data_IF_187433597992
#
_entry.id   IF_187433597992
#
_cell.length_a   1.000
_cell.length_b   1.000
_cell.length_c   1.000
_cell.angle_alpha   90.00
_cell.angle_beta   90.00
_cell.angle_gamma   90.00
#
_symmetry.space_group_name_H-M   'P 1'
#
loop_
_entity.id
_entity.type
_entity.pdbx_description
1 polymer ?
#
# COMPACT_ATOMS: atom_id res chain seq x y z
N UNK A 1 -13.98 27.74 -9.01
CA UNK A 1 -13.76 26.84 -9.72
C UNK A 1 -12.24 26.59 -9.21
N UNK A 2 -11.03 27.64 -9.69
CA UNK A 2 -9.74 27.20 -8.84
C UNK A 2 -9.92 28.10 -7.53
N UNK A 3 -10.57 28.09 -6.81
CA UNK A 3 -10.31 28.11 -5.27
C UNK A 3 -11.44 26.43 -5.00
N UNK A 4 -11.78 26.08 -5.07
CA UNK A 4 -12.33 24.69 -4.93
C UNK A 4 -11.18 23.37 -5.04
N UNK A 5 -10.44 24.09 -6.13
CA UNK A 5 -9.43 22.64 -6.27
C UNK A 5 -8.55 23.10 -5.24
N UNK A 6 -8.46 24.05 -4.72
CA UNK A 6 -6.74 24.37 -4.19
C UNK A 6 -7.00 23.86 -2.62
N UNK A 7 -8.73 23.49 -2.05
CA UNK A 7 -9.12 22.91 -1.22
C UNK A 7 -9.56 21.41 -1.04
N UNK A 8 -9.65 20.86 -2.41
CA UNK A 8 -10.10 19.71 -2.73
C UNK A 8 -9.44 18.99 -3.53
N UNK A 9 -8.20 18.23 -2.17
CA UNK A 9 -7.18 17.06 -3.39
C UNK A 9 -7.43 16.22 -4.15
N UNK A 10 -8.75 15.83 -4.21
CA UNK A 10 -9.29 14.70 -4.99
C UNK A 10 -9.78 16.31 -6.23
N UNK A 11 -9.91 16.74 -6.74
CA UNK A 11 -10.07 17.60 -7.98
C UNK A 11 -9.36 16.60 -9.23
N UNK A 12 -8.07 16.61 -9.29
CA UNK A 12 -7.38 15.85 -9.78
C UNK A 12 -8.21 14.26 -9.62
N UNK A 13 -7.82 13.77 -10.01
CA UNK A 13 -8.50 11.82 -10.18
C UNK A 13 -10.09 11.85 -10.30
N UNK A 14 -10.53 12.97 -9.96
CA UNK A 14 -12.54 12.72 -9.83
C UNK A 14 -12.57 12.87 -11.01
N UNK A 15 -12.68 13.35 -11.97
CA UNK A 15 -12.96 13.59 -13.57
C UNK A 15 -14.25 14.60 -13.42
N UNK A 16 -14.88 13.63 -14.20
CA UNK A 16 -16.86 14.61 -14.24
C UNK A 16 -17.92 13.04 -14.48
N UNK A 17 -17.49 12.27 -14.44
CA UNK A 17 -18.23 11.27 -15.22
C UNK A 17 -19.10 10.64 -13.73
N UNK A 18 -18.73 11.12 -12.45
CA UNK A 18 -19.56 10.60 -11.09
C UNK A 18 -19.42 9.64 -10.80
N UNK A 19 -18.16 8.70 -11.39
CA UNK A 19 -18.09 7.32 -11.20
C UNK A 19 -17.50 7.05 -9.52
N UNK A 20 -18.55 5.76 -9.09
CA UNK A 20 -18.11 5.10 -7.74
C UNK A 20 -18.12 3.82 -8.02
N UNK A 21 -17.14 3.08 -6.95
CA UNK A 21 -16.58 1.76 -7.23
C UNK A 21 -17.61 1.12 -5.66
N UNK A 22 -18.04 0.59 -5.90
CA UNK A 22 -18.89 0.04 -5.15
C UNK A 22 -18.38 -1.91 -4.55
N UNK A 23 -17.76 -1.38 -3.34
CA UNK A 23 -17.36 -2.79 -2.41
C UNK A 23 -17.84 -3.91 -1.79
N UNK A 24 -17.82 -4.44 -1.52
CA UNK A 24 -18.38 -5.99 -0.55
C UNK A 24 -17.52 -5.79 0.45
N UNK A 25 -17.84 -5.68 1.99
CA UNK A 25 -17.53 -5.53 2.99
C UNK A 25 -16.38 -6.78 3.44
N UNK A 26 -16.73 -8.15 3.30
CA UNK A 26 -16.35 -9.06 3.70
C UNK A 26 -15.65 -10.06 2.38
N UNK A 27 -16.19 -9.67 1.66
CA UNK A 27 -15.04 -10.36 0.08
C UNK A 27 -13.40 -10.00 -0.35
N UNK A 28 -12.87 -10.74 -0.82
CA UNK A 28 -11.71 -10.47 -1.14
C UNK A 28 -11.42 -10.67 -2.78
N UNK A 29 -10.37 -10.89 -3.50
CA UNK A 29 -10.04 -11.40 -4.74
C UNK A 29 -11.05 -10.70 -5.77
N UNK A 30 -11.59 -9.31 -5.29
CA UNK A 30 -12.28 -8.70 -6.67
C UNK A 30 -13.80 -8.54 -6.96
N UNK A 31 -14.64 -9.65 -5.85
CA UNK A 31 -15.40 -10.35 -5.91
C UNK A 31 -16.82 -9.11 -5.85
N UNK A 32 -17.64 -9.33 -6.66
CA UNK A 32 -19.06 -8.34 -6.14
C UNK A 32 -19.03 -7.11 -6.47
N UNK A 33 -17.84 -6.60 -6.99
CA UNK A 33 -17.52 -4.85 -7.31
C UNK A 33 -17.62 -4.71 -8.05
N UNK A 34 -18.19 -4.13 -7.93
CA UNK A 34 -19.38 -3.21 -9.39
C UNK A 34 -19.01 -1.62 -9.56
N UNK A 35 -18.73 -0.80 -10.84
CA UNK A 35 -18.91 0.42 -10.81
C UNK A 35 -20.53 1.36 -11.31
N UNK A 36 -20.55 2.24 -10.94
CA UNK A 36 -21.89 3.17 -10.78
C UNK A 36 -21.76 4.48 -11.04
N UNK A 37 -22.60 5.25 -12.03
CA UNK A 37 -22.48 6.81 -12.02
C UNK A 37 -23.23 7.18 -11.57
N UNK A 38 -24.92 6.34 -11.77
CA UNK A 38 -25.79 7.23 -11.23
C UNK A 38 -26.48 6.62 -9.79
N UNK A 39 -26.44 7.90 -8.58
CA UNK A 39 -26.63 7.90 -7.36
C UNK A 39 -28.10 6.79 -7.43
N UNK A 40 -29.19 7.00 -7.63
CA UNK A 40 -30.31 6.16 -7.67
C UNK A 40 -29.93 4.41 -7.87
N UNK A 41 -28.97 4.25 -8.70
CA UNK A 41 -28.44 2.86 -9.54
C UNK A 41 -27.87 2.21 -7.81
N UNK A 42 -26.54 3.42 -7.39
CA UNK A 42 -26.23 2.83 -6.32
C UNK A 42 -26.97 2.53 -4.99
N UNK A 43 -27.99 3.23 -4.82
CA UNK A 43 -29.45 3.22 -3.47
C UNK A 43 -29.51 2.22 -3.94
N UNK A 44 -30.00 2.14 -5.18
CA UNK A 44 -30.83 0.69 -5.25
C UNK A 44 -30.28 -0.65 -5.10
N UNK A 45 -28.48 -0.33 -5.41
CA UNK A 45 -27.59 -1.85 -5.11
C UNK A 45 -27.36 -1.92 -3.45
N UNK A 46 -27.19 -0.35 -3.17
CA UNK A 46 -27.12 -0.76 -1.51
C UNK A 46 -28.09 -1.15 -0.61
N UNK A 47 -29.16 -0.40 -0.91
CA UNK A 47 -30.71 -1.00 -0.06
C UNK A 47 -30.84 -2.56 -0.61
N UNK A 48 -30.17 -2.66 -1.72
CA UNK A 48 -31.17 -4.59 -1.96
C UNK A 48 -29.59 -5.09 -0.68
N UNK A 49 -28.20 -5.44 -0.91
CA UNK A 49 -27.39 -5.46 -0.40
C UNK A 49 -27.75 -5.22 0.99
N UNK A 50 -28.53 -4.66 1.27
CA UNK A 50 -28.54 -4.41 3.02
C UNK A 50 -29.91 -5.64 3.16
N UNK A 51 -30.98 -5.83 2.43
CA UNK A 51 -31.33 -7.35 2.51
C UNK A 51 -31.17 -8.35 2.84
N UNK A 52 -30.10 -8.41 1.97
CA UNK A 52 -29.36 -9.23 2.29
C UNK A 52 -28.20 -9.82 2.80
N UNK A 53 -28.19 -9.30 3.74
CA UNK A 53 -27.40 -8.78 5.01
C UNK A 53 -25.70 -8.68 4.68
N UNK A 54 -25.41 -8.28 3.38
CA UNK A 54 -24.43 -7.66 2.53
C UNK A 54 -23.87 -6.06 2.89
N UNK A 55 -22.86 -5.85 3.35
CA UNK A 55 -22.19 -4.50 3.42
C UNK A 55 -21.38 -3.91 2.21
N UNK A 56 -21.66 -3.36 2.03
CA UNK A 56 -21.31 -2.44 0.82
C UNK A 56 -20.19 -0.82 0.74
N UNK A 57 -19.20 -0.88 0.75
CA UNK A 57 -18.03 0.88 0.82
C UNK A 57 -18.38 1.06 -0.57
N UNK A 58 -18.80 2.70 -0.80
CA UNK A 58 -19.29 2.93 -1.57
C UNK A 58 -17.78 4.04 -1.11
N UNK A 59 -17.21 4.24 -2.56
CA UNK A 59 -16.09 4.56 -3.09
C UNK A 59 -15.85 5.66 -4.09
N UNK A 60 -14.71 6.68 -4.11
CA UNK A 60 -15.50 7.64 -5.56
C UNK A 60 -14.17 6.54 -6.08
N UNK A 61 -14.45 6.64 -7.46
CA UNK A 61 -13.46 6.24 -8.79
C UNK A 61 -12.18 7.18 -8.49
N UNK A 62 -11.39 6.74 -8.72
CA UNK A 62 -10.45 7.20 -9.72
C UNK A 62 -10.40 7.02 -11.51
N UNK A 63 -10.88 8.13 -11.72
CA UNK A 63 -11.36 8.31 -13.29
C UNK A 63 -10.33 8.50 -14.10
N UNK A 64 -9.17 9.16 -13.68
CA UNK A 64 -7.72 9.38 -13.92
C UNK A 64 -6.46 8.63 -13.83
N UNK A 65 -6.27 7.60 -13.59
CA UNK A 65 -5.12 6.79 -13.24
C UNK A 65 -4.18 7.02 -14.18
N UNK A 66 -2.50 6.82 -13.74
CA UNK A 66 -2.02 6.47 -14.59
C UNK A 66 -2.26 4.80 -15.19
N UNK A 67 -2.01 5.29 -16.89
CA UNK A 67 -1.88 4.12 -17.69
C UNK A 67 -0.55 3.75 -17.99
N UNK A 68 -0.41 2.34 -18.23
CA UNK A 68 1.04 1.87 -18.90
C UNK A 68 0.29 1.43 -19.96
N UNK A 69 0.52 1.84 -21.13
CA UNK A 69 0.73 1.53 -22.55
C UNK A 69 -1.11 1.65 -22.75
N UNK A 70 -2.02 2.55 -22.46
CA UNK A 70 -3.46 2.41 -22.44
C UNK A 70 -4.08 1.40 -21.45
N UNK A 71 -3.46 0.62 -20.49
CA UNK A 71 -3.97 -0.31 -19.85
C UNK A 71 -4.00 0.05 -18.10
N UNK A 72 -4.59 0.01 -17.30
CA UNK A 72 -4.97 0.15 -16.19
C UNK A 72 -4.03 -0.67 -14.99
N UNK A 73 -3.22 0.08 -14.40
CA UNK A 73 -2.17 -1.04 -13.44
C UNK A 73 -2.86 -0.67 -11.96
N UNK A 74 -2.92 -1.53 -10.88
CA UNK A 74 -2.42 -1.01 -9.81
C UNK A 74 -1.04 -1.47 -8.83
N UNK A 75 -0.44 -1.11 -8.10
CA UNK A 75 0.43 -1.54 -7.31
C UNK A 75 0.70 -2.32 -5.59
N UNK A 76 0.65 -3.32 -5.96
CA UNK A 76 0.88 -4.53 -4.57
C UNK A 76 2.33 -3.90 -3.85
N UNK A 77 2.23 -3.64 -2.63
CA UNK A 77 3.44 -3.38 -1.97
C UNK A 77 3.50 -4.27 -0.86
N UNK A 78 4.54 -5.02 -0.72
CA UNK A 78 4.75 -5.81 1.04
C UNK A 78 5.21 -4.67 1.84
N UNK A 79 4.56 -4.98 3.15
CA UNK A 79 5.57 -4.36 4.83
C UNK A 79 5.04 -5.03 5.89
N UNK A 80 5.77 -5.17 6.51
CA UNK A 80 6.08 -6.26 7.56
C UNK A 80 5.76 -5.07 8.65
N UNK A 81 4.99 -5.72 9.61
CA UNK A 81 4.99 -5.51 11.07
C UNK A 81 5.71 -6.30 11.78
N UNK A 82 6.87 -5.62 13.04
CA UNK A 82 7.37 -6.32 13.80
C UNK A 82 7.12 -5.82 15.63
N UNK A 83 6.50 -4.95 15.60
CA UNK A 83 5.65 -4.67 16.94
C UNK A 83 4.84 -3.31 16.58
N UNK A 84 3.52 -3.56 17.26
CA UNK A 84 2.76 -2.25 17.15
C UNK A 84 2.91 -1.76 18.30
N UNK A 85 3.47 -1.43 19.71
CA UNK A 85 3.84 -0.54 20.69
C UNK A 85 5.47 -0.93 21.45
N UNK A 86 6.27 0.11 20.53
CA UNK A 86 6.14 0.99 19.59
C UNK A 86 5.85 0.62 18.11
N UNK A 87 5.58 0.99 17.69
CA UNK A 87 5.22 0.72 16.40
C UNK A 87 6.47 0.75 15.58
N UNK A 88 6.80 -0.47 14.41
CA UNK A 88 7.62 -0.82 13.68
C UNK A 88 7.50 -1.27 12.45
N UNK A 89 7.83 -0.44 11.58
CA UNK A 89 7.47 -0.71 10.02
C UNK A 89 8.48 -0.83 9.01
N UNK A 90 8.23 -2.03 8.57
CA UNK A 90 9.40 -2.14 7.63
C UNK A 90 8.55 -2.34 6.61
N UNK A 91 9.13 -2.09 5.27
CA UNK A 91 8.53 -1.87 3.59
C UNK A 91 9.33 -2.85 2.95
N UNK A 92 8.90 -3.52 2.11
CA UNK A 92 9.75 -4.34 0.99
C UNK A 92 10.23 -3.20 0.49
N UNK A 93 11.23 -3.54 -0.49
CA UNK A 93 11.67 -2.77 -1.84
C UNK A 93 11.15 -2.76 -3.31
N UNK A 94 11.05 -3.58 -3.21
CA UNK A 94 10.24 -4.20 -4.75
C UNK A 94 8.86 -4.32 -4.04
N UNK A 95 8.22 -4.20 -5.85
CA UNK A 95 6.55 -4.17 -5.32
C UNK A 95 6.46 -4.80 -6.70
N UNK A 96 4.98 -5.37 -6.69
CA UNK A 96 4.00 -6.23 -7.98
C UNK A 96 3.32 -5.19 -8.94
N UNK A 97 3.68 -4.87 -9.94
CA UNK A 97 2.37 -3.98 -10.63
C UNK A 97 2.05 -4.99 -11.05
N UNK A 98 0.19 -4.16 -10.95
CA UNK A 98 -0.71 -5.90 -11.95
C UNK A 98 -1.61 -4.92 -12.96
N UNK A 99 -1.92 -5.28 -13.90
CA UNK A 99 -1.92 -5.23 -15.40
C UNK A 99 -3.47 -5.58 -15.51
N UNK A 100 -4.45 -4.57 -15.20
CA UNK A 100 -5.49 -5.13 -16.14
C UNK A 100 -5.86 -5.67 -17.90
N UNK A 101 -6.79 -6.54 -18.18
CA UNK A 101 -6.81 -6.97 -19.20
C UNK A 101 -6.66 -6.03 -20.90
N UNK A 102 -7.61 -5.38 -20.77
CA UNK A 102 -7.86 -4.32 -21.51
C UNK A 102 -7.26 -2.88 -21.70
N UNK A 103 -7.81 -2.17 -22.46
CA UNK A 103 -7.32 -0.94 -22.47
C UNK A 103 -8.17 -0.22 -22.04
N UNK A 104 -8.04 0.51 -21.08
CA UNK A 104 -8.89 1.49 -20.01
C UNK A 104 -10.05 2.84 -21.02
N UNK A 105 -10.83 2.61 -20.66
CA UNK A 105 -11.79 3.45 -20.89
C UNK A 105 -13.36 3.52 -19.87
N UNK A 106 -13.38 5.04 -19.67
CA UNK A 106 -15.22 5.01 -18.80
C UNK A 106 -16.22 5.24 -19.41
N UNK A 107 -16.73 4.33 -20.75
CA UNK A 107 -17.64 3.98 -21.80
C UNK A 107 -17.94 2.84 -20.96
N UNK A 108 -17.31 1.54 -20.70
CA UNK A 108 -17.48 0.51 -20.69
C UNK A 108 -17.31 0.26 -18.75
N UNK A 109 -17.66 -0.70 -17.98
CA UNK A 109 -17.39 -0.92 -16.62
C UNK A 109 -16.85 -2.00 -16.43
N UNK A 110 -16.84 -2.82 -17.38
CA UNK A 110 -16.60 -4.56 -17.28
C UNK A 110 -15.00 -4.58 -16.87
N UNK A 111 -15.16 -5.72 -15.91
CA UNK A 111 -14.08 -5.87 -14.64
C UNK A 111 -12.61 -5.90 -15.49
N UNK A 112 -12.59 -6.35 -16.67
CA UNK A 112 -11.22 -6.76 -17.21
C UNK A 112 -10.58 -5.45 -17.53
N UNK A 113 -11.00 -4.18 -17.63
CA UNK A 113 -10.75 -2.79 -17.76
C UNK A 113 -10.25 -2.61 -16.37
N UNK A 114 -11.43 -2.42 -15.57
CA UNK A 114 -11.10 -1.30 -14.29
C UNK A 114 -10.95 -2.22 -13.19
N UNK A 115 -10.54 -3.26 -13.16
CA UNK A 115 -10.08 -4.11 -11.93
C UNK A 115 -8.55 -4.63 -12.30
N UNK A 116 -7.31 -4.48 -11.14
CA UNK A 116 -6.02 -4.89 -11.81
C UNK A 116 -5.82 -6.15 -10.59
N UNK A 117 -6.67 -6.60 -10.10
CA UNK A 117 -6.42 -7.93 -8.54
C UNK A 117 -6.06 -9.25 -9.78
N UNK A 118 -5.57 -10.01 -9.68
CA UNK A 118 -4.53 -10.85 -10.40
C UNK A 118 -5.81 -12.16 -10.78
N UNK A 119 -6.51 -12.51 -9.61
CA UNK A 119 -7.68 -13.33 -9.47
C UNK A 119 -9.02 -13.29 -10.96
N UNK A 120 -9.15 -11.82 -11.09
CA UNK A 120 -10.40 -11.26 -11.81
C UNK A 120 -9.05 -11.79 -13.15
N UNK A 121 -8.30 -10.96 -13.46
CA UNK A 121 -7.52 -11.29 -14.86
C UNK A 121 -7.23 -12.48 -15.23
N UNK A 122 -6.78 -13.59 -14.45
CA UNK A 122 -6.96 -14.66 -14.71
C UNK A 122 -7.25 -15.21 -15.39
N UNK A 123 -9.16 -14.35 -15.59
CA UNK A 123 -10.56 -15.03 -16.39
C UNK A 123 -10.02 -14.18 -17.81
N UNK A 124 -9.38 -13.99 -17.38
CA UNK A 124 -8.65 -12.91 -18.99
C UNK A 124 -7.92 -13.15 -19.82
N UNK A 125 -6.57 -13.44 -19.15
CA UNK A 125 -4.93 -13.35 -19.59
C UNK A 125 -4.80 -14.34 -20.92
N UNK A 126 -5.43 -15.44 -21.11
CA UNK A 126 -5.77 -15.77 -22.74
C UNK A 126 -6.50 -14.80 -23.89
N UNK A 127 -6.82 -13.67 -23.22
CA UNK A 127 -7.61 -12.65 -24.61
C UNK A 127 -6.29 -12.18 -25.31
N UNK A 128 -6.38 -12.21 -26.44
CA UNK A 128 -5.54 -10.88 -27.15
C UNK A 128 -4.86 -10.06 -26.17
N UNK A 129 -3.48 -9.29 -26.24
CA UNK A 129 -3.06 -8.24 -25.82
C UNK A 129 -3.09 -7.18 -26.38
N UNK A 130 -4.31 -6.24 -26.42
CA UNK A 130 -4.56 -4.95 -27.13
C UNK A 130 -2.90 -4.50 -27.58
N UNK A 131 -1.52 -4.29 -26.84
CA UNK A 131 -0.63 -3.69 -27.24
C UNK A 131 0.73 -4.88 -26.82
N UNK A 132 1.50 -5.24 -27.48
CA UNK A 132 2.63 -5.64 -27.55
C UNK A 132 3.36 -6.28 -26.69
N UNK A 133 3.82 -4.67 -26.05
CA UNK A 133 4.56 -4.66 -24.96
C UNK A 133 4.28 -4.53 -23.76
N UNK A 134 2.85 -4.30 -23.51
CA UNK A 134 2.52 -5.65 -22.34
C UNK A 134 3.03 -7.05 -21.97
N UNK A 135 3.25 -7.23 -20.60
CA UNK A 135 4.04 -8.11 -20.64
C UNK A 135 2.31 -9.35 -20.32
N UNK A 136 2.98 -10.50 -20.93
CA UNK A 136 1.88 -11.59 -21.31
C UNK A 136 1.35 -12.17 -20.14
N UNK A 137 1.74 -12.38 -19.21
CA UNK A 137 1.63 -12.62 -17.53
C UNK A 137 1.11 -11.67 -16.65
N UNK A 138 1.47 -10.30 -17.13
CA UNK A 138 -0.10 -9.04 -16.81
C UNK A 138 0.96 -8.88 -15.50
N UNK A 139 2.06 -9.32 -15.12
CA UNK A 139 3.04 -8.67 -14.10
C UNK A 139 4.12 -8.24 -14.32
N UNK A 140 4.73 -7.01 -13.49
CA UNK A 140 5.92 -6.41 -13.89
C UNK A 140 6.79 -6.82 -12.00
N UNK A 141 7.50 -6.36 -12.25
CA UNK A 141 8.33 -5.65 -10.99
C UNK A 141 8.75 -4.26 -10.88
N UNK A 142 9.47 -3.89 -9.77
CA UNK A 142 9.80 -2.72 -9.67
C UNK A 142 10.78 -1.79 -10.64
N UNK A 143 11.53 -2.93 -11.61
CA UNK A 143 12.66 -2.34 -12.14
C UNK A 143 11.95 -2.43 -13.89
N UNK A 144 10.82 -3.62 -14.31
CA UNK A 144 10.11 -3.38 -15.41
C UNK A 144 9.33 -1.67 -15.24
N UNK A 145 8.67 -1.47 -13.85
CA UNK A 145 8.37 -0.01 -14.13
C UNK A 145 8.73 1.00 -14.01
N UNK A 146 10.34 1.05 -13.61
CA UNK A 146 11.16 1.74 -13.54
C UNK A 146 12.15 1.99 -14.72
N UNK A 147 11.81 1.29 -15.65
CA UNK A 147 12.36 1.39 -17.09
C UNK A 147 11.27 1.81 -17.85
N UNK A 148 9.77 1.48 -17.54
CA UNK A 148 8.54 2.43 -18.24
C UNK A 148 8.78 3.56 -18.32
N UNK A 149 8.67 4.26 -17.07
CA UNK A 149 9.22 5.31 -16.33
C UNK A 149 9.90 6.49 -17.45
N UNK A 150 10.97 5.57 -17.04
CA UNK A 150 12.67 6.41 -17.70
C UNK A 150 12.32 6.38 -19.54
N UNK A 151 11.22 5.33 -19.94
CA UNK A 151 11.26 5.55 -21.59
C UNK A 151 9.81 6.22 -22.08
N UNK A 152 9.34 6.88 -21.13
CA UNK A 152 8.21 7.95 -20.93
C UNK A 152 9.02 9.43 -20.69
N UNK A 153 10.53 9.30 -19.91
CA UNK A 153 10.88 10.85 -19.17
C UNK A 153 10.57 11.12 -17.90
N UNK A 154 9.93 9.98 -17.03
CA UNK A 154 9.68 10.06 -16.11
C UNK A 154 10.03 9.39 -15.27
N UNK A 155 11.55 9.47 -15.31
CA UNK A 155 12.65 8.22 -14.81
C UNK A 155 12.78 8.44 -13.16
N UNK A 156 12.30 10.07 -12.77
CA UNK A 156 12.37 9.95 -11.12
C UNK A 156 10.69 9.95 -10.56
N UNK A 157 9.79 9.90 -10.84
CA UNK A 157 8.53 9.80 -10.42
C UNK A 157 8.61 8.49 -9.27
N UNK A 158 9.17 7.98 -9.92
CA UNK A 158 9.63 6.55 -8.34
C UNK A 158 10.19 6.68 -6.79
N UNK A 159 10.73 7.77 -7.69
CA UNK A 159 11.70 7.84 -6.31
C UNK A 159 11.34 9.41 -5.70
N UNK A 160 10.68 10.26 -6.60
CA UNK A 160 10.28 11.57 -5.61
C UNK A 160 9.07 11.85 -5.77
N UNK A 161 7.96 11.09 -6.12
CA UNK A 161 6.52 11.00 -6.00
C UNK A 161 5.94 9.67 -5.05
N UNK A 162 6.17 8.35 -6.14
CA UNK A 162 5.19 7.36 -6.20
C UNK A 162 6.05 6.78 -4.36
N UNK A 163 7.32 6.16 -4.36
CA UNK A 163 7.13 5.78 -3.12
C UNK A 163 7.60 6.33 -2.36
N UNK A 164 7.71 7.85 -2.23
CA UNK A 164 7.69 8.60 -0.82
C UNK A 164 5.88 8.93 -0.18
N UNK A 165 5.20 8.37 -1.95
CA UNK A 165 4.00 8.15 -1.37
C UNK A 165 3.04 7.58 -1.11
N UNK A 166 3.52 6.30 -1.03
CA UNK A 166 3.61 4.78 -0.74
C UNK A 166 3.77 5.10 0.99
N UNK A 167 4.93 5.20 0.84
CA UNK A 167 5.29 5.85 2.82
C UNK A 167 4.43 6.12 2.96
N UNK A 168 4.21 7.43 2.93
CA UNK A 168 3.35 8.31 3.67
C UNK A 168 2.03 7.80 4.21
N UNK A 169 1.38 7.00 2.91
CA UNK A 169 -0.22 6.55 3.55
C UNK A 169 -0.18 5.65 3.69
N UNK A 170 0.97 4.36 4.02
CA UNK A 170 1.32 3.29 5.04
C UNK A 170 1.80 3.77 6.26
N UNK A 171 2.41 4.83 6.55
CA UNK A 171 2.46 5.43 8.01
C UNK A 171 1.46 6.18 8.59
N UNK A 172 0.61 6.73 7.61
CA UNK A 172 -0.98 7.57 8.34
C UNK A 172 -1.85 6.65 8.52
N UNK A 173 -1.60 5.46 7.55
CA UNK A 173 -2.90 4.54 8.01
C UNK A 173 -2.80 3.69 9.15
N UNK A 174 -1.58 3.13 9.25
CA UNK A 174 -1.07 2.27 10.56
C UNK A 174 -1.49 3.15 11.87
N UNK A 175 -0.74 4.45 11.85
CA UNK A 175 -0.80 5.46 13.17
C UNK A 175 -2.36 5.72 13.26
N UNK A 176 -3.21 5.97 12.26
CA UNK A 176 -4.41 6.41 12.60
C UNK A 176 -5.32 4.78 13.02
N UNK A 177 -4.79 3.87 13.26
CA UNK A 177 -5.48 2.69 13.47
C UNK A 177 -4.72 1.75 14.57
N UNK A 178 -3.62 2.75 15.17
CA UNK A 178 -2.37 1.56 15.95
C UNK A 178 -3.40 1.23 17.52
N UNK A 179 -4.00 2.41 17.60
CA UNK A 179 -4.37 2.10 19.11
C UNK A 179 -5.38 0.71 18.91
N UNK A 180 -5.98 0.80 17.88
CA UNK A 180 -6.92 -0.75 17.75
C UNK A 180 -5.76 -1.77 17.68
N UNK A 181 -5.04 -1.66 17.36
CA UNK A 181 -4.30 -2.92 17.08
C UNK A 181 -3.68 -3.48 18.46
N UNK A 182 -3.90 -5.23 18.06
CA UNK A 182 -3.14 -5.94 19.48
C UNK A 182 -1.85 -5.67 19.82
N UNK A 183 -1.48 -5.62 20.92
CA UNK A 183 -0.03 -5.40 21.29
C UNK A 183 0.11 -7.13 21.62
N UNK A 184 0.42 -7.92 20.57
CA UNK A 184 1.14 -9.23 21.25
C UNK A 184 2.98 -9.38 21.26
N UNK A 185 3.39 -9.53 22.19
CA UNK A 185 4.91 -9.89 22.02
C UNK A 185 4.61 -11.07 21.24
N UNK A 186 6.23 -10.72 20.34
CA UNK A 186 6.73 -11.88 19.74
C UNK A 186 5.79 -12.40 18.53
N UNK A 187 4.50 -11.10 18.09
CA UNK A 187 4.07 -11.28 16.91
C UNK A 187 4.82 -10.78 15.79
N UNK A 188 4.85 -11.24 14.69
CA UNK A 188 4.36 -10.10 13.02
C UNK A 188 3.85 -10.39 12.35
N UNK A 189 3.31 -9.57 11.70
CA UNK A 189 2.27 -9.82 10.19
C UNK A 189 2.83 -8.83 8.98
N UNK A 190 3.17 -10.39 8.50
CA UNK A 190 3.27 -9.30 6.47
C UNK A 190 1.99 -9.14 6.50
N UNK A 191 1.30 -7.73 5.40
CA UNK A 191 0.80 -7.47 4.84
C UNK A 191 0.45 -7.12 3.42
N UNK A 192 -0.12 -6.82 2.32
CA UNK A 192 -0.10 -6.17 1.15
C UNK A 192 -1.20 -5.12 1.04
N UNK A 193 -0.48 -4.15 0.59
CA UNK A 193 -0.60 -2.72 0.36
C UNK A 193 -1.38 -2.98 -0.47
N UNK A 194 -2.39 -2.45 -1.60
CA UNK A 194 -3.20 -2.13 -3.07
C UNK A 194 -3.22 -0.40 -2.91
N UNK A 195 -2.48 0.30 -4.00
CA UNK A 195 -2.02 0.78 -4.33
C UNK A 195 -2.68 1.66 -6.07
N UNK A 196 -3.71 2.56 -6.03
CA UNK A 196 -3.20 3.14 -7.64
C UNK A 196 -2.87 4.62 -7.62
N UNK A 197 -1.71 4.55 -9.12
CA UNK A 197 -0.91 5.81 -9.07
C UNK A 197 -2.47 6.85 -9.72
N UNK A 198 -2.50 7.87 -9.75
CA UNK A 198 -2.88 9.03 -10.52
C UNK A 198 -1.92 9.08 -11.85
N UNK A 199 -3.14 10.16 -13.07
CA UNK A 199 -2.41 10.47 -14.09
C UNK A 199 -1.23 11.81 -13.55
N UNK A 200 -1.20 12.29 -12.20
CA UNK A 200 -0.31 13.37 -12.14
C UNK A 200 0.93 12.64 -11.09
N UNK A 201 0.94 11.05 -11.19
CA UNK A 201 1.80 10.46 -10.32
C UNK A 201 1.23 10.19 -8.45
N UNK A 202 0.16 10.97 -7.94
CA UNK A 202 -0.33 11.21 -6.57
C UNK A 202 -0.52 9.37 -6.62
N UNK A 203 -0.23 8.92 -5.35
CA UNK A 203 -0.63 7.98 -4.78
C UNK A 203 -1.86 7.55 -4.17
N UNK A 204 -2.67 7.02 -4.06
CA UNK A 204 -3.94 6.55 -3.25
C UNK A 204 -4.17 4.87 -2.89
N UNK A 205 -4.35 4.78 -1.82
CA UNK A 205 -4.41 3.43 -0.87
C UNK A 205 -5.81 2.87 -1.50
N UNK A 206 -5.65 1.65 -1.86
CA UNK A 206 -7.21 1.39 -2.02
C UNK A 206 -7.30 0.53 -0.42
N UNK A 207 -6.56 -0.66 -0.41
CA UNK A 207 -6.69 -1.62 0.69
C UNK A 207 -5.62 -2.17 1.42
N UNK A 208 -5.81 -2.66 2.64
CA UNK A 208 -4.42 -3.42 2.97
C UNK A 208 -5.02 -4.62 3.86
N UNK A 209 -4.56 -5.56 3.25
CA UNK A 209 -4.69 -7.29 2.61
C UNK A 209 -3.60 -7.54 3.82
N UNK A 210 -4.14 -8.60 4.72
CA UNK A 210 -3.86 -8.88 6.20
C UNK A 210 -3.18 -10.51 5.67
N UNK A 211 -3.82 -11.26 4.31
CA UNK A 211 -3.14 -12.02 3.49
C UNK A 211 -2.96 -11.68 2.26
N UNK A 212 -1.58 -11.39 2.03
CA UNK A 212 -1.27 -10.55 0.78
C UNK A 212 -1.07 -11.68 0.13
N UNK A 213 -1.16 -12.63 -0.20
CA UNK A 213 -1.31 -14.44 -0.80
C UNK A 213 0.46 -14.48 -1.85
N UNK A 214 0.99 -15.08 -1.54
CA UNK A 214 2.48 -15.72 -1.63
C UNK A 214 2.46 -16.60 -2.22
N UNK A 215 1.35 -17.39 -2.61
CA UNK A 215 1.37 -18.57 -3.46
C UNK A 215 -0.35 -18.78 -3.73
N UNK A 216 -0.17 -19.76 -4.82
CA UNK A 216 0.89 -20.42 -5.48
C UNK A 216 1.54 -19.06 -6.43
N UNK A 217 2.83 -19.00 -7.33
CA UNK A 217 3.04 -17.76 -8.10
C UNK A 217 1.60 -18.04 -9.48
N UNK A 218 1.74 -17.22 -10.34
CA UNK A 218 0.97 -16.98 -10.95
C UNK A 218 1.51 -16.69 -12.65
N UNK A 219 2.70 -15.98 -12.43
CA UNK A 219 3.96 -14.95 -13.21
C UNK A 219 5.28 -15.41 -12.82
N UNK A 220 6.44 -15.54 -13.55
CA UNK A 220 7.76 -15.64 -13.37
C UNK A 220 8.34 -14.46 -13.05
N UNK A 221 7.63 -13.55 -12.46
CA UNK A 221 7.79 -12.16 -11.56
C UNK A 221 7.48 -13.06 -9.65
N UNK A 222 5.83 -12.94 -10.04
CA UNK A 222 5.52 -13.55 -8.67
C UNK A 222 6.39 -15.04 -8.05
N UNK A 223 6.90 -16.11 -8.94
CA UNK A 223 7.61 -17.08 -8.86
C UNK A 223 8.60 -16.89 -8.33
N UNK A 224 9.68 -15.99 -8.73
CA UNK A 224 10.76 -14.63 -7.97
C UNK A 224 10.24 -14.23 -6.74
N UNK A 225 9.66 -13.10 -6.91
CA UNK A 225 9.23 -12.50 -5.61
C UNK A 225 8.77 -12.79 -4.25
N UNK A 226 8.19 -13.98 -4.21
CA UNK A 226 6.96 -14.53 -3.28
C UNK A 226 8.07 -15.11 -2.63
N UNK A 227 8.82 -16.07 -3.14
CA UNK A 227 10.31 -16.63 -2.23
C UNK A 227 11.22 -15.85 -1.37
N UNK A 228 11.65 -14.78 -1.71
CA UNK A 228 12.59 -13.74 -1.77
C UNK A 228 11.89 -12.85 -1.01
N UNK A 229 10.52 -12.62 -0.79
CA UNK A 229 9.51 -11.71 0.37
C UNK A 229 9.31 -12.73 1.83
N UNK A 230 9.38 -14.00 1.48
CA UNK A 230 9.39 -15.06 3.22
C UNK A 230 10.45 -15.28 3.17
N UNK A 231 11.72 -15.29 2.70
CA UNK A 231 12.46 -15.66 3.29
C UNK A 231 13.46 -14.04 3.62
N UNK A 232 13.25 -13.01 3.29
CA UNK A 232 13.74 -12.26 3.74
C UNK A 232 12.94 -11.37 5.17
N UNK A 233 11.52 -11.94 4.82
CA UNK A 233 10.77 -12.04 6.42
C UNK A 233 11.40 -12.50 7.65
N UNK A 234 11.87 -14.05 7.09
CA UNK A 234 12.51 -14.44 8.22
C UNK A 234 13.60 -14.17 8.60
N UNK A 235 14.57 -13.21 7.86
CA UNK A 235 15.67 -12.25 8.01
C UNK A 235 15.35 -11.51 9.33
N UNK A 236 14.06 -10.83 9.19
CA UNK A 236 14.11 -9.55 9.80
C UNK A 236 13.43 -9.97 10.92
N UNK A 237 12.88 -10.89 11.22
CA UNK A 237 11.67 -11.64 12.44
C UNK A 237 12.83 -12.68 13.34
N UNK A 238 13.63 -13.49 12.64
CA UNK A 238 14.73 -14.24 13.42
C UNK A 238 15.88 -14.03 13.64
N UNK A 239 16.62 -13.96 12.43
CA UNK A 239 18.01 -12.93 12.34
C UNK A 239 18.19 -12.36 12.58
N UNK A 240 17.80 -11.14 12.84
CA UNK A 240 17.58 -9.34 13.55
C UNK A 240 17.45 -9.45 15.11
N UNK A 241 17.09 -10.80 15.80
CA UNK A 241 16.92 -11.14 16.95
C UNK A 241 17.68 -11.87 17.70
N UNK A 242 19.03 -12.33 17.08
CA UNK A 242 19.67 -12.60 17.13
C UNK A 242 21.12 -12.02 17.15
N UNK A 243 21.26 -11.39 15.63
CA UNK A 243 21.73 -10.17 15.36
C UNK A 243 21.27 -8.66 14.90
N UNK A 244 21.35 -7.72 16.02
CA UNK A 244 20.69 -6.13 15.22
C UNK A 244 21.55 -5.52 13.90
N UNK A 245 22.76 -6.15 13.56
CA UNK A 245 23.10 -5.53 12.46
C UNK A 245 23.41 -6.78 11.06
N UNK A 246 22.15 -7.96 11.41
CA UNK A 246 22.25 -9.00 9.66
C UNK A 246 21.60 -7.71 9.28
N UNK A 247 21.48 -9.21 7.50
CA UNK A 247 20.75 -8.71 7.01
C UNK A 247 19.30 -8.52 6.93
N UNK A 248 18.12 -7.52 6.22
CA UNK A 248 17.13 -7.41 6.49
C UNK A 248 16.40 -7.77 5.15
N UNK A 249 17.46 -8.02 4.26
CA UNK A 249 17.37 -8.45 2.78
C UNK A 249 16.72 -7.35 1.97
N UNK A 250 15.95 -7.57 1.16
CA UNK A 250 15.05 -6.39 0.77
C UNK A 250 14.36 -5.21 1.77
N UNK A 251 13.85 -6.14 2.90
CA UNK A 251 13.36 -4.92 3.62
C UNK A 251 13.59 -3.54 3.83
N UNK A 252 13.12 -2.45 4.48
CA UNK A 252 13.99 -1.34 5.02
C UNK A 252 12.62 -0.62 6.08
N UNK A 253 13.57 -0.43 7.12
CA UNK A 253 12.63 0.02 8.29
C UNK A 253 12.12 1.35 7.66
N UNK A 254 11.01 1.62 7.80
CA UNK A 254 10.39 2.71 6.95
C UNK A 254 10.21 3.82 8.10
N UNK A 255 9.50 3.44 9.53
CA UNK A 255 9.43 3.94 10.60
C UNK A 255 9.56 3.08 11.67
N UNK A 256 9.70 3.98 13.12
CA UNK A 256 10.18 3.15 14.08
C UNK A 256 9.61 4.38 15.25
N UNK A 257 8.72 4.12 15.81
CA UNK A 257 8.02 5.19 16.87
C UNK A 257 9.19 5.07 18.18
N UNK A 258 9.15 6.52 18.79
CA UNK A 258 10.28 6.87 19.27
C UNK A 258 9.76 6.59 20.94
N UNK A 259 8.56 7.38 20.80
CA UNK A 259 7.83 7.34 22.16
C UNK A 259 6.12 6.82 21.68
N UNK A 260 6.18 5.71 22.36
CA UNK A 260 5.11 4.69 22.29
C UNK A 260 3.52 5.29 22.85
N UNK A 261 3.58 6.21 23.73
CA UNK A 261 3.05 7.18 24.02
C UNK A 261 1.88 8.41 23.18
N UNK A 262 0.89 7.85 22.35
CA UNK A 262 0.03 8.69 21.79
C UNK A 262 -1.57 8.09 22.07
N UNK A 263 -1.86 7.79 23.56
CA UNK A 263 -2.85 7.66 23.83
C UNK A 263 -3.78 9.11 24.72
N UNK A 264 -5.24 9.72 24.25
CA UNK A 264 -5.75 10.50 25.00
C UNK A 264 -5.56 11.04 26.08
N UNK A 265 -5.17 10.46 27.03
CA UNK A 265 -4.84 10.68 28.71
C UNK A 265 -3.61 10.97 29.47
N UNK A 266 -2.87 12.08 28.71
CA UNK A 266 -1.31 12.48 29.16
C UNK A 266 -1.77 14.18 29.70
N UNK A 267 -2.94 14.24 30.20
CA UNK A 267 -2.82 15.27 31.07
C UNK A 267 -2.88 14.76 32.45
N UNK A 268 -2.17 14.45 33.16
CA UNK A 268 -1.91 14.31 34.45
C UNK A 268 -0.56 13.14 34.65
N UNK A 269 0.09 12.34 34.00
CA UNK A 269 1.21 11.98 34.41
C UNK A 269 2.44 12.02 33.89
N UNK A 270 3.09 12.92 34.92
CA UNK A 270 4.72 13.00 34.75
C UNK A 270 5.28 12.96 33.57
N UNK A 271 5.94 13.20 32.83
CA UNK A 271 6.63 13.12 31.85
C UNK A 271 7.81 13.23 33.11
N UNK A 272 8.49 11.92 33.18
CA UNK A 272 10.27 12.18 33.73
C UNK A 272 10.93 12.39 32.20
N UNK A 273 11.71 14.00 32.81
CA UNK A 273 12.25 14.25 32.01
C UNK A 273 14.15 14.07 32.59
N UNK A 274 14.30 13.09 31.95
CA UNK A 274 15.85 12.47 31.61
C UNK A 274 16.28 13.41 31.18
N UNK A 275 17.15 14.32 31.99
CA UNK A 275 18.34 15.53 31.23
C UNK A 275 19.81 14.39 31.07
N UNK A 276 19.89 14.24 29.71
CA UNK A 276 21.34 14.08 29.13
C UNK A 276 22.25 15.01 28.96
N UNK A 277 22.89 15.17 29.78
CA UNK A 277 24.10 15.98 29.52
C UNK A 277 25.80 15.48 29.92
N UNK A 278 26.33 15.99 28.75
CA UNK A 278 28.04 15.44 29.19
C UNK A 278 28.56 16.33 29.87
N UNK A 279 28.99 15.71 31.44
CA UNK A 279 29.58 17.06 32.45
C UNK A 279 30.79 17.73 31.66
N UNK A 280 30.53 19.18 31.54
CA UNK A 280 31.74 20.14 31.27
C UNK A 280 32.90 20.16 32.05
N UNK A 281 32.76 20.26 33.29
CA UNK A 281 33.91 19.94 34.39
C UNK A 281 34.70 18.42 34.51
N UNK A 282 35.94 18.22 34.35
CA UNK A 282 36.28 16.66 35.09
C UNK A 282 36.35 16.66 36.73
N UNK A 283 35.75 16.01 36.86
CA UNK A 283 35.99 15.78 38.78
C UNK A 283 37.11 15.26 38.63
N UNK A 284 38.03 15.87 39.76
CA UNK A 284 39.39 15.11 40.32
C UNK A 284 39.31 14.16 41.06
N UNK A 285 39.73 12.80 40.10
CA UNK A 285 40.14 11.60 40.84
C UNK A 285 40.36 11.93 42.55
N UNK A 286 39.94 10.84 43.48
CA UNK A 286 40.07 10.68 44.76
C UNK A 286 41.13 9.39 44.59
N UNK A 287 42.08 9.64 45.52
CA UNK A 287 43.33 9.23 45.51
C UNK A 287 42.96 7.65 46.12
N UNK A 288 42.48 6.69 45.74
CA UNK A 288 42.12 5.71 46.49
C UNK A 288 42.42 4.41 45.07
N UNK A 289 42.65 4.76 43.78
CA UNK A 289 42.91 4.04 42.63
C UNK A 289 44.44 3.74 42.23
N UNK A 290 45.61 4.09 43.42
CA UNK A 290 46.97 3.48 42.73
C UNK A 290 47.27 2.40 43.36
#
# INVERSE_FOLDING_TARGET
MKEMIKYRSQSKIDGIRNIWILKPGDDSLGRGIVLKSSLVEILAKVNQAAKENTKYVVQKYIERPLLVHKTKIDIRQWFLITSTQPLVVWMYKDILIRFASKDFTLGDFHESIHLCNTTVQLKYRNLPRCNSNLPEQRHWNLQNFKDYLQSCGQELAWEKVIRPGIKQNLIGALLASQDNMVNRKNSFQLYGADFVVADDFSVWLLEINTNPRLHPPSSDVTAQLYPEIIEDTLKVVLDRRKNKKGSSGKFECIYKQRNPFCGVNILGQGTSLGIRGKGLFMTPKSPQDL
#
